data_IF_578772209612
#
_entry.id   IF_578772209612
#
_cell.length_a   1.000
_cell.length_b   1.000
_cell.length_c   1.000
_cell.angle_alpha   90.00
_cell.angle_beta   90.00
_cell.angle_gamma   90.00
#
_symmetry.space_group_name_H-M   'P 1'
#
loop_
_entity.id
_entity.type
_entity.pdbx_description
1 polymer ?
#
# COMPACT_ATOMS: atom_id res chain seq x y z
N UNK A 1 16.30 49.30 20.22
CA UNK A 1 15.78 48.21 18.54
C UNK A 1 17.36 48.30 17.85
N UNK A 2 17.48 47.23 17.63
CA UNK A 2 18.95 46.69 16.60
C UNK A 2 18.45 46.27 15.51
N UNK A 3 18.34 46.99 14.21
CA UNK A 3 18.66 46.14 12.90
C UNK A 3 19.55 44.96 13.04
N UNK A 4 18.66 44.13 12.29
CA UNK A 4 19.84 42.69 12.00
C UNK A 4 19.19 42.24 10.63
N UNK A 5 20.24 42.34 9.75
CA UNK A 5 20.63 42.22 8.66
C UNK A 5 20.23 40.92 7.46
N UNK A 6 19.50 41.53 6.60
CA UNK A 6 18.97 40.25 5.52
C UNK A 6 19.91 39.88 4.75
N UNK A 7 19.79 38.38 4.65
CA UNK A 7 21.06 37.69 4.12
C UNK A 7 20.46 37.37 2.77
N UNK A 8 21.27 36.91 1.56
CA UNK A 8 20.69 36.99 0.25
C UNK A 8 20.18 35.24 0.37
N UNK A 9 19.61 35.33 -1.02
CA UNK A 9 18.33 34.63 -1.21
C UNK A 9 18.80 33.29 -2.13
N UNK A 10 20.07 32.37 -2.06
CA UNK A 10 19.99 31.62 -3.23
C UNK A 10 18.92 31.24 -4.40
N UNK A 11 18.75 31.80 -5.50
CA UNK A 11 18.04 31.19 -6.27
C UNK A 11 18.88 29.63 -7.25
N UNK A 12 18.00 28.60 -6.51
CA UNK A 12 18.17 26.91 -6.52
C UNK A 12 17.12 26.85 -7.30
N UNK A 13 17.22 25.78 -8.53
CA UNK A 13 16.25 25.21 -9.52
C UNK A 13 15.95 24.39 -8.53
N UNK A 14 14.58 24.32 -8.35
CA UNK A 14 13.71 22.79 -7.92
C UNK A 14 14.07 22.05 -9.13
N UNK A 15 15.61 20.98 -8.55
CA UNK A 15 14.72 19.59 -9.35
C UNK A 15 13.80 18.66 -8.44
N UNK A 16 12.72 18.72 -9.46
CA UNK A 16 11.44 17.60 -9.35
C UNK A 16 11.91 16.39 -8.88
N UNK A 17 11.36 15.84 -7.71
CA UNK A 17 11.67 14.87 -6.54
C UNK A 17 11.64 13.64 -7.76
N UNK A 18 12.27 13.13 -7.75
CA UNK A 18 12.02 11.47 -8.11
C UNK A 18 10.93 10.60 -8.18
N UNK A 19 9.97 10.50 -9.05
CA UNK A 19 8.66 9.86 -9.48
C UNK A 19 9.18 8.47 -8.82
N UNK A 20 8.08 7.74 -7.90
CA UNK A 20 8.49 6.32 -7.63
C UNK A 20 8.07 5.35 -8.24
N UNK A 21 7.91 5.63 -9.91
CA UNK A 21 8.03 4.72 -10.85
C UNK A 21 9.20 3.86 -10.77
N UNK A 22 10.11 4.38 -10.16
CA UNK A 22 11.91 3.90 -10.37
C UNK A 22 11.67 3.27 -9.38
N UNK A 23 11.03 3.02 -8.21
CA UNK A 23 11.24 2.15 -7.27
C UNK A 23 10.00 0.91 -7.63
N UNK A 24 8.83 1.14 -8.06
CA UNK A 24 7.52 0.18 -8.42
C UNK A 24 7.62 -1.05 -9.69
N UNK A 25 8.40 -0.72 -10.33
CA UNK A 25 8.78 -1.62 -11.60
C UNK A 25 7.50 -0.99 -12.44
N UNK A 26 6.91 -0.49 -12.53
CA UNK A 26 5.90 0.52 -13.41
C UNK A 26 5.98 0.71 -14.77
N UNK A 27 6.01 -0.59 -15.64
CA UNK A 27 6.73 0.09 -17.10
C UNK A 27 5.43 0.26 -17.75
N UNK A 28 5.37 2.01 -18.14
CA UNK A 28 4.17 2.10 -19.30
C UNK A 28 4.45 1.26 -20.43
N UNK A 29 3.99 0.51 -20.41
CA UNK A 29 3.99 -0.52 -21.57
C UNK A 29 2.70 -0.26 -23.14
N UNK A 30 3.11 0.97 -24.06
CA UNK A 30 2.52 1.35 -25.24
C UNK A 30 2.72 0.13 -25.53
N UNK A 31 1.33 -0.41 -25.81
CA UNK A 31 1.21 -1.60 -26.64
C UNK A 31 1.26 -1.26 -28.23
N UNK A 32 2.38 -2.08 -28.05
CA UNK A 32 2.40 -2.25 -30.01
C UNK A 32 3.29 -3.53 -30.22
N UNK A 33 1.98 -4.53 -30.71
CA UNK A 33 2.56 -5.91 -31.25
C UNK A 33 3.40 -6.07 -31.67
N UNK A 34 5.02 -6.71 -31.66
CA UNK A 34 5.92 -6.81 -32.27
C UNK A 34 6.47 -8.47 -31.28
N UNK A 35 6.47 -9.37 -32.28
CA UNK A 35 6.87 -11.23 -31.72
C UNK A 35 8.66 -10.72 -31.10
N UNK A 36 9.01 -11.17 -30.22
CA UNK A 36 10.57 -11.45 -30.14
C UNK A 36 11.07 -12.42 -28.95
N UNK A 37 11.42 -13.35 -29.45
CA UNK A 37 11.57 -14.54 -28.60
C UNK A 37 12.09 -14.17 -27.20
N UNK A 38 12.88 -15.24 -25.98
CA UNK A 38 13.03 -14.54 -24.78
C UNK A 38 14.39 -15.41 -24.53
N UNK A 39 15.15 -13.96 -24.78
CA UNK A 39 16.42 -14.21 -23.98
C UNK A 39 16.57 -13.06 -22.45
N UNK A 40 17.18 -14.33 -21.74
CA UNK A 40 17.57 -13.99 -20.36
C UNK A 40 17.96 -12.44 -20.26
N UNK A 41 17.35 -11.19 -19.58
CA UNK A 41 18.04 -10.60 -18.84
C UNK A 41 18.66 -10.59 -17.62
N UNK A 42 19.90 -10.55 -17.49
CA UNK A 42 20.47 -11.12 -15.95
C UNK A 42 20.42 -9.57 -15.39
N UNK A 43 19.98 -9.08 -14.03
CA UNK A 43 20.18 -7.60 -13.77
C UNK A 43 21.73 -7.72 -12.81
N UNK A 44 22.50 -7.27 -13.71
CA UNK A 44 23.95 -7.05 -13.05
C UNK A 44 23.80 -5.57 -12.12
N UNK A 45 23.81 -5.57 -10.89
CA UNK A 45 23.82 -4.59 -9.92
C UNK A 45 25.30 -4.44 -10.04
N UNK A 46 25.66 -3.66 -10.28
CA UNK A 46 27.80 -3.42 -10.06
C UNK A 46 27.50 -2.13 -8.89
N UNK A 47 27.80 -2.93 -7.76
CA UNK A 47 27.58 -2.50 -6.65
C UNK A 47 29.33 -1.97 -6.32
N UNK A 48 30.08 -0.96 -6.97
CA UNK A 48 31.01 -0.14 -6.86
C UNK A 48 30.80 1.27 -6.70
N UNK A 49 30.38 1.57 -5.28
CA UNK A 49 30.40 2.99 -4.90
C UNK A 49 31.18 3.17 -4.13
N UNK A 50 32.43 3.28 -4.85
CA UNK A 50 33.90 3.62 -3.54
C UNK A 50 33.81 5.06 -2.43
N UNK A 51 32.55 5.29 -2.37
CA UNK A 51 32.62 6.49 -1.25
C UNK A 51 32.69 6.35 0.50
N UNK A 52 33.54 7.10 0.68
CA UNK A 52 33.46 7.06 2.30
C UNK A 52 32.44 7.45 3.06
N UNK A 53 32.08 6.56 4.18
CA UNK A 53 30.44 6.90 5.13
C UNK A 53 31.53 8.10 5.96
N UNK A 54 30.26 9.46 6.40
CA UNK A 54 30.79 9.90 7.21
C UNK A 54 31.04 9.33 8.56
N UNK A 55 32.07 9.64 9.24
CA UNK A 55 32.51 9.07 11.04
C UNK A 55 31.94 9.55 11.69
N UNK A 56 31.17 8.80 12.39
CA UNK A 56 30.07 9.46 13.38
C UNK A 56 29.66 7.83 13.87
N UNK A 57 30.07 6.94 15.01
CA UNK A 57 29.90 5.45 15.72
C UNK A 57 29.28 5.91 17.08
N UNK A 58 28.31 5.01 17.18
CA UNK A 58 27.76 5.27 18.68
C UNK A 58 28.87 3.93 19.28
N UNK A 59 28.98 3.97 20.68
CA UNK A 59 30.69 3.42 21.46
C UNK A 59 29.77 1.91 21.58
N UNK A 60 30.53 0.58 21.16
CA UNK A 60 29.90 -0.57 21.39
C UNK A 60 30.89 -1.13 23.15
N UNK A 61 30.27 -1.62 23.71
CA UNK A 61 31.16 -1.91 24.55
C UNK A 61 32.37 -3.69 24.78
N UNK A 62 33.38 -2.92 25.58
CA UNK A 62 34.38 -4.31 25.25
C UNK A 62 33.81 -5.28 25.66
N UNK A 63 33.96 -6.83 24.66
CA UNK A 63 34.02 -7.55 24.55
C UNK A 63 32.50 -8.57 23.61
N UNK A 64 32.17 -7.89 22.64
CA UNK A 64 31.90 -8.15 21.52
C UNK A 64 32.51 -8.91 20.59
N UNK A 65 32.91 -9.96 20.42
CA UNK A 65 33.24 -11.09 19.08
C UNK A 65 32.46 -10.83 17.90
N UNK A 66 32.72 -9.79 17.42
CA UNK A 66 31.93 -9.94 15.93
C UNK A 66 32.53 -10.63 14.95
N UNK A 67 31.90 -12.15 14.66
CA UNK A 67 32.59 -13.11 13.20
C UNK A 67 31.51 -12.48 12.52
N UNK A 68 32.58 -12.22 11.67
CA UNK A 68 31.94 -11.80 9.98
C UNK A 68 31.48 -12.96 9.33
N UNK A 69 29.94 -12.69 9.01
CA UNK A 69 29.08 -13.60 8.51
C UNK A 69 29.35 -13.36 6.57
N UNK A 70 30.23 -14.04 6.06
CA UNK A 70 30.38 -14.23 4.69
C UNK A 70 29.75 -15.77 4.49
N UNK A 71 28.65 -15.30 3.64
CA UNK A 71 27.69 -16.21 3.36
C UNK A 71 25.92 -15.66 2.59
N UNK A 72 25.62 -15.11 1.23
CA UNK A 72 25.44 -15.45 0.34
C UNK A 72 24.14 -15.32 0.34
N UNK A 73 23.66 -14.47 -0.20
CA UNK A 73 22.23 -14.39 0.09
C UNK A 73 21.47 -14.84 -1.58
N UNK A 74 21.41 -16.83 -1.25
CA UNK A 74 21.18 -17.30 -2.79
C UNK A 74 20.85 -18.28 -2.10
N UNK A 75 19.76 -18.83 -0.96
CA UNK A 75 19.05 -20.26 -1.05
C UNK A 75 17.88 -20.09 0.13
N UNK A 76 17.00 -19.45 -0.55
CA UNK A 76 16.06 -19.40 0.32
C UNK A 76 14.57 -20.02 -0.56
N UNK A 77 14.77 -19.79 -1.78
CA UNK A 77 13.47 -19.78 -2.94
C UNK A 77 14.32 -22.08 -3.73
N UNK A 78 13.31 -22.54 -3.17
CA UNK A 78 13.21 -23.70 -3.49
C UNK A 78 12.40 -25.08 -2.23
N UNK A 79 11.21 -25.04 -1.90
CA UNK A 79 10.31 -26.31 -1.33
C UNK A 79 9.62 -26.34 -2.70
N UNK A 80 9.63 -26.87 -3.38
CA UNK A 80 8.46 -26.94 -4.44
C UNK A 80 7.41 -28.82 -3.98
N UNK A 81 6.33 -28.59 -3.67
CA UNK A 81 5.73 -29.55 -3.99
C UNK A 81 6.04 -30.92 -4.44
N UNK A 82 5.81 -32.24 -3.15
CA UNK A 82 5.57 -33.81 -3.38
C UNK A 82 4.53 -33.95 -2.39
N UNK A 83 3.34 -34.11 -2.26
CA UNK A 83 3.17 -35.38 -2.79
C UNK A 83 1.37 -35.67 -3.41
N UNK A 84 1.74 -36.71 -4.47
CA UNK A 84 0.48 -36.81 -4.71
C UNK A 84 -0.24 -38.33 -4.59
N UNK A 85 -1.18 -38.93 -4.35
CA UNK A 85 -2.02 -39.86 -4.15
C UNK A 85 -3.33 -39.89 -4.92
N UNK A 86 -3.08 -40.71 -5.91
CA UNK A 86 -4.55 -40.94 -7.31
C UNK A 86 -5.39 -41.55 -6.18
N UNK A 87 -6.74 -41.12 -6.10
CA UNK A 87 -8.12 -42.12 -6.17
C UNK A 87 -8.71 -41.25 -6.76
N UNK A 88 -8.84 -42.55 -7.92
CA UNK A 88 -10.11 -42.09 -8.70
C UNK A 88 -11.28 -42.21 -8.14
N UNK A 89 -12.84 -41.91 -8.54
CA UNK A 89 -13.92 -42.24 -8.06
C UNK A 89 -14.69 -40.65 -9.09
N UNK A 90 -15.62 -40.64 -10.25
CA UNK A 90 -16.55 -41.50 -10.28
C UNK A 90 -17.80 -40.17 -11.53
N UNK A 91 -18.00 -40.26 -12.05
CA UNK A 91 -18.55 -39.37 -13.02
C UNK A 91 -20.19 -38.85 -12.33
N UNK A 92 -20.20 -37.35 -12.85
CA UNK A 92 -21.48 -36.73 -12.87
C UNK A 92 -21.50 -35.80 -11.83
N UNK A 93 -21.47 -34.59 -12.25
CA UNK A 93 -22.30 -33.28 -12.28
C UNK A 93 -21.85 -32.21 -13.13
N UNK A 94 -22.94 -31.62 -13.80
CA UNK A 94 -23.39 -30.39 -14.82
C UNK A 94 -21.91 -29.45 -14.00
N UNK A 95 -21.13 -28.85 -14.71
CA UNK A 95 -20.09 -27.88 -14.30
C UNK A 95 -20.35 -27.05 -14.75
N UNK A 96 -21.52 -26.59 -13.76
CA UNK A 96 -21.42 -24.76 -14.45
C UNK A 96 -20.11 -24.14 -14.54
N UNK A 97 -20.28 -23.50 -15.61
CA UNK A 97 -18.93 -22.79 -16.30
C UNK A 97 -18.45 -21.39 -15.93
N UNK A 98 -19.34 -21.05 -14.35
CA UNK A 98 -19.82 -19.79 -14.03
C UNK A 98 -18.34 -19.81 -13.98
N UNK A 99 -17.27 -19.36 -13.94
CA UNK A 99 -15.88 -18.69 -13.77
C UNK A 99 -16.47 -18.11 -12.31
N UNK A 100 -15.93 -18.27 -10.74
CA UNK A 100 -16.24 -17.76 -9.76
C UNK A 100 -15.67 -16.27 -10.14
N UNK A 101 -17.10 -15.17 -9.88
CA UNK A 101 -17.19 -13.91 -10.33
C UNK A 101 -16.05 -13.12 -9.15
N UNK A 102 -14.92 -12.66 -9.73
CA UNK A 102 -14.09 -11.94 -8.64
C UNK A 102 -14.15 -11.25 -8.26
N UNK A 103 -14.11 -11.42 -7.16
CA UNK A 103 -14.74 -10.49 -5.62
C UNK A 103 -14.45 -8.92 -6.51
N UNK A 104 -15.27 -7.76 -6.68
CA UNK A 104 -15.06 -6.16 -6.77
C UNK A 104 -14.06 -6.09 -5.35
N UNK A 105 -12.77 -5.21 -5.82
CA UNK A 105 -12.26 -4.49 -4.67
C UNK A 105 -12.27 -3.04 -5.07
N UNK A 106 -12.97 -2.29 -3.65
CA UNK A 106 -12.89 -0.72 -3.78
C UNK A 106 -12.25 -0.12 -2.85
N UNK A 107 -11.25 0.50 -3.52
CA UNK A 107 -10.06 1.20 -2.72
C UNK A 107 -10.32 2.71 -2.52
N UNK A 108 -10.46 2.89 -1.27
CA UNK A 108 -11.17 4.13 -0.93
C UNK A 108 -9.89 5.54 -0.52
N UNK A 109 -10.48 6.51 -1.19
CA UNK A 109 -9.04 7.91 -0.92
C UNK A 109 -9.35 8.86 -0.71
N UNK A 110 -9.14 9.40 0.40
CA UNK A 110 -9.11 10.72 1.29
C UNK A 110 -8.16 11.42 0.65
N UNK A 111 -8.76 12.61 0.39
CA UNK A 111 -7.88 13.91 -0.37
C UNK A 111 -8.15 15.15 0.11
N UNK A 112 -7.37 16.11 0.54
CA UNK A 112 -7.29 17.26 1.02
C UNK A 112 -5.86 17.91 0.79
N UNK A 113 -5.92 18.96 -0.19
CA UNK A 113 -4.76 19.36 -0.90
C UNK A 113 -2.96 19.12 -0.97
N UNK A 114 -3.52 17.67 -1.86
CA UNK A 114 -2.43 16.89 -1.74
C UNK A 114 -2.29 16.55 -3.52
N UNK A 115 -2.20 17.25 -4.50
CA UNK A 115 -1.57 17.41 -5.82
C UNK A 115 -0.24 16.60 -6.05
N UNK A 116 0.71 17.01 -5.15
CA UNK A 116 1.93 16.76 -5.24
C UNK A 116 2.24 15.04 -5.04
N UNK A 117 1.40 14.27 -4.21
CA UNK A 117 1.20 12.76 -3.84
C UNK A 117 0.34 12.04 -4.70
N UNK A 118 -1.13 12.80 -4.77
CA UNK A 118 -2.14 12.24 -5.78
C UNK A 118 -1.82 11.54 -6.67
N UNK A 119 -0.75 11.86 -7.39
CA UNK A 119 -0.65 11.32 -8.86
C UNK A 119 -0.10 9.64 -8.69
N UNK A 120 0.86 9.80 -8.26
CA UNK A 120 1.50 8.20 -7.21
C UNK A 120 0.56 6.96 -6.93
N UNK A 121 -0.54 7.86 -6.06
CA UNK A 121 -1.29 7.03 -5.05
C UNK A 121 -2.20 6.55 -6.62
N UNK A 122 -3.09 7.11 -7.41
CA UNK A 122 -4.00 6.94 -8.33
C UNK A 122 -3.10 6.05 -9.85
N UNK A 123 -1.57 6.07 -9.88
CA UNK A 123 -1.25 5.12 -10.47
C UNK A 123 -0.51 3.94 -9.91
N UNK A 124 -0.51 3.31 -8.42
CA UNK A 124 -0.36 2.46 -7.73
C UNK A 124 -1.66 1.65 -7.57
N UNK A 125 -2.90 2.03 -8.03
CA UNK A 125 -3.90 1.37 -8.58
C UNK A 125 -4.64 1.09 -9.20
N UNK A 126 -4.03 1.79 -10.92
CA UNK A 126 -4.06 1.85 -12.20
C UNK A 126 -3.46 0.79 -12.34
N UNK A 127 -2.12 0.69 -12.14
CA UNK A 127 -1.54 -0.66 -12.13
C UNK A 127 -1.70 -1.55 -11.79
N UNK A 128 -2.77 -1.82 -10.92
CA UNK A 128 -2.95 -3.49 -10.28
C UNK A 128 -2.99 -4.55 -11.65
N UNK A 129 -2.65 -5.46 -11.79
CA UNK A 129 -2.73 -6.60 -12.26
C UNK A 129 -4.34 -7.30 -11.94
N UNK A 130 -5.26 -6.93 -10.95
CA UNK A 130 -6.88 -7.79 -10.58
C UNK A 130 -7.42 -6.53 -11.23
N UNK A 131 -8.13 -7.19 -12.27
CA UNK A 131 -9.29 -6.46 -13.21
C UNK A 131 -10.22 -5.68 -12.55
N UNK A 132 -10.82 -6.40 -11.34
CA UNK A 132 -12.27 -6.31 -10.48
C UNK A 132 -11.77 -4.84 -9.70
N UNK A 133 -11.23 -4.10 -10.29
CA UNK A 133 -11.02 -2.63 -9.41
C UNK A 133 -12.09 -1.60 -9.52
N UNK A 134 -12.88 -0.82 -8.31
CA UNK A 134 -13.53 0.46 -8.07
C UNK A 134 -12.26 1.39 -7.43
N UNK A 135 -11.77 2.42 -7.89
CA UNK A 135 -10.90 3.73 -7.46
C UNK A 135 -12.18 4.69 -6.84
N UNK A 136 -12.19 5.06 -5.21
CA UNK A 136 -13.15 6.00 -4.93
C UNK A 136 -12.23 6.96 -4.11
N UNK A 137 -12.05 8.71 -5.36
CA UNK A 137 -10.90 9.30 -4.65
C UNK A 137 -12.74 10.29 -3.74
N UNK A 138 -12.54 10.69 -2.32
CA UNK A 138 -13.35 12.12 -1.98
C UNK A 138 -12.19 13.13 -1.32
N UNK A 139 -12.64 14.24 -2.22
CA UNK A 139 -11.75 14.96 -2.15
C UNK A 139 -12.23 16.31 -1.09
N UNK A 140 -11.67 16.62 0.03
CA UNK A 140 -12.39 17.42 0.85
C UNK A 140 -12.67 19.25 0.98
N UNK A 141 -12.61 19.49 -0.45
CA UNK A 141 -12.58 21.38 -0.87
C UNK A 141 -11.35 21.66 -1.37
N UNK A 142 -10.04 20.85 -1.94
CA UNK A 142 -8.63 21.10 -2.32
C UNK A 142 -9.02 22.26 -2.78
N UNK A 143 -7.99 23.33 -2.72
CA UNK A 143 -7.60 24.75 -2.96
C UNK A 143 -6.37 24.52 -4.03
N UNK A 144 -5.86 23.38 -3.75
CA UNK A 144 -4.36 23.29 -4.66
C UNK A 144 -5.06 22.94 -5.74
N UNK A 145 -3.79 21.81 -6.67
CA UNK A 145 -4.34 21.12 -8.04
C UNK A 145 -5.14 20.20 -8.11
N UNK A 146 -5.41 19.09 -6.96
CA UNK A 146 -5.85 18.10 -6.45
C UNK A 146 -7.25 18.07 -7.50
N UNK A 147 -8.15 19.09 -8.00
CA UNK A 147 -9.35 18.96 -8.30
C UNK A 147 -8.85 18.29 -9.82
N UNK A 148 -8.23 19.66 -10.44
CA UNK A 148 -7.20 19.40 -11.65
C UNK A 148 -6.75 18.24 -12.05
N UNK A 149 -6.03 17.33 -11.02
CA UNK A 149 -5.72 16.24 -11.23
C UNK A 149 -6.45 14.77 -11.79
N UNK A 150 -7.91 15.19 -10.56
CA UNK A 150 -8.95 14.36 -10.53
C UNK A 150 -9.68 14.21 -11.90
N UNK A 151 -9.98 15.70 -12.56
CA UNK A 151 -10.70 15.82 -13.37
C UNK A 151 -9.65 15.30 -15.09
N UNK A 152 -8.68 14.90 -14.56
CA UNK A 152 -7.79 14.85 -15.20
C UNK A 152 -7.76 12.92 -16.01
N UNK A 153 -7.89 12.28 -14.49
CA UNK A 153 -7.50 10.93 -14.03
C UNK A 153 -8.66 10.01 -14.94
N UNK A 154 -8.84 8.82 -15.17
CA UNK A 154 -9.10 7.77 -16.22
C UNK A 154 -10.24 7.44 -15.59
N UNK A 155 -11.19 7.33 -16.52
CA UNK A 155 -12.88 7.10 -15.98
C UNK A 155 -13.10 6.35 -15.04
N UNK A 156 -12.09 4.99 -15.07
CA UNK A 156 -12.16 4.07 -14.24
C UNK A 156 -11.99 4.46 -12.46
N UNK A 157 -11.43 5.65 -12.21
CA UNK A 157 -11.48 6.26 -10.88
C UNK A 157 -12.33 7.67 -10.91
N UNK A 158 -13.37 7.06 -9.71
CA UNK A 158 -15.08 7.99 -9.27
C UNK A 158 -14.35 8.72 -8.46
N UNK A 159 -14.58 10.15 -8.45
CA UNK A 159 -14.54 11.32 -7.42
C UNK A 159 -15.30 12.41 -7.56
N UNK A 160 -15.65 12.72 -6.72
CA UNK A 160 -16.26 13.69 -5.47
C UNK A 160 -15.11 14.87 -5.22
N UNK A 161 -15.63 15.85 -4.99
CA UNK A 161 -14.65 17.33 -3.98
C UNK A 161 -15.91 17.96 -3.87
N UNK A 162 -16.08 18.49 -2.32
CA UNK A 162 -16.88 18.90 -1.49
C UNK A 162 -15.94 19.49 -0.05
N UNK A 163 -16.61 20.06 0.78
CA UNK A 163 -15.84 20.39 2.54
C UNK A 163 -15.69 19.02 2.79
N UNK A 164 -15.31 18.33 3.56
CA UNK A 164 -15.29 17.67 4.88
C UNK A 164 -15.40 18.32 6.06
N UNK A 165 -15.39 17.07 7.11
CA UNK A 165 -15.02 17.13 8.47
C UNK A 165 -14.07 16.23 8.82
N UNK A 166 -13.46 16.23 7.71
CA UNK A 166 -11.72 15.67 8.67
C UNK A 166 -12.12 14.30 7.17
N UNK A 167 -10.71 13.77 7.66
CA UNK A 167 -10.52 12.30 6.79
C UNK A 167 -11.57 11.48 7.02
N UNK A 168 -11.99 11.10 8.30
CA UNK A 168 -13.08 9.90 8.38
C UNK A 168 -14.25 10.46 7.70
N UNK A 169 -14.97 11.73 7.18
CA UNK A 169 -15.82 11.99 6.84
C UNK A 169 -15.96 11.83 5.06
N UNK A 170 -14.77 11.95 4.61
CA UNK A 170 -14.54 11.64 3.43
C UNK A 170 -14.39 10.05 3.21
N UNK A 171 -13.62 9.67 4.04
CA UNK A 171 -13.94 7.96 3.61
C UNK A 171 -15.01 7.85 3.88
N UNK A 172 -16.09 8.03 4.75
CA UNK A 172 -17.24 7.59 4.98
C UNK A 172 -18.34 7.80 3.92
N UNK A 173 -17.90 8.87 3.17
CA UNK A 173 -18.61 9.24 1.59
C UNK A 173 -17.99 8.45 0.49
N UNK A 174 -16.57 8.16 0.58
CA UNK A 174 -16.27 7.51 -0.42
C UNK A 174 -16.91 5.69 -0.43
N UNK A 175 -16.57 5.41 0.67
CA UNK A 175 -17.40 4.13 1.30
C UNK A 175 -18.90 3.85 0.96
N UNK A 176 -19.54 5.10 1.40
CA UNK A 176 -21.26 4.91 0.97
C UNK A 176 -21.35 4.90 -0.55
N UNK A 177 -20.27 5.46 -1.32
CA UNK A 177 -20.59 5.81 -2.94
C UNK A 177 -19.68 4.39 -3.56
N UNK A 178 -19.28 3.14 -2.45
CA UNK A 178 -18.56 1.91 -3.19
C UNK A 178 -19.20 1.23 -2.62
N UNK A 179 -19.06 -0.28 -3.84
CA UNK A 179 -20.16 -1.75 -3.63
C UNK A 179 -19.11 -2.79 -4.10
N UNK A 180 -17.55 -2.84 -3.59
CA UNK A 180 -16.45 -3.93 -3.84
C UNK A 180 -16.94 -4.53 -2.58
N UNK A 181 -16.56 -6.27 -2.64
CA UNK A 181 -16.89 -7.14 -1.25
C UNK A 181 -15.55 -6.81 -0.47
N UNK A 182 -14.68 -6.31 -1.13
CA UNK A 182 -13.53 -5.75 -0.25
C UNK A 182 -13.27 -4.50 -0.41
N UNK A 183 -12.85 -3.92 0.63
CA UNK A 183 -12.56 -2.86 0.81
C UNK A 183 -10.87 -2.23 1.68
N UNK A 184 -10.21 -1.64 0.12
CA UNK A 184 -9.19 -1.05 0.76
C UNK A 184 -8.98 0.57 0.96
N UNK A 185 -8.07 1.02 1.73
CA UNK A 185 -8.16 2.51 1.86
C UNK A 185 -6.79 2.58 2.16
N UNK A 186 -6.22 3.96 0.77
CA UNK A 186 -5.11 4.36 0.68
C UNK A 186 -5.09 5.80 1.05
N UNK A 187 -4.46 6.54 1.78
CA UNK A 187 -4.34 7.94 2.22
C UNK A 187 -3.90 8.38 -0.13
N UNK A 188 -3.97 9.91 -0.14
CA UNK A 188 -3.50 10.29 -1.23
C UNK A 188 -2.19 10.29 -1.17
N UNK A 189 -1.52 10.57 -0.10
CA UNK A 189 0.45 10.29 0.14
C UNK A 189 0.76 9.26 -0.15
N UNK A 190 -0.03 7.80 0.01
CA UNK A 190 0.54 6.68 0.18
C UNK A 190 0.67 6.13 -1.14
N UNK A 191 1.01 4.61 -1.37
CA UNK A 191 0.56 3.98 -2.89
C UNK A 191 0.22 2.37 -2.04
N UNK A 192 0.01 1.36 -3.29
CA UNK A 192 0.04 0.08 -3.43
C UNK A 192 1.62 -0.21 -3.85
N UNK A 193 2.27 -0.82 -3.15
CA UNK A 193 3.32 -1.56 -2.74
C UNK A 193 4.06 -2.52 -4.58
N UNK A 194 3.10 -2.97 -5.41
CA UNK A 194 3.05 -3.21 -6.88
C UNK A 194 2.26 -3.60 -7.20
N UNK A 195 2.05 -4.18 -8.75
CA UNK A 195 0.83 -4.44 -9.42
C UNK A 195 -0.16 -5.62 -9.08
N UNK A 196 0.39 -6.91 -8.26
CA UNK A 196 0.42 -8.11 -7.02
C UNK A 196 -0.39 -7.64 -5.76
N UNK A 197 -0.33 -6.44 -5.70
CA UNK A 197 -0.96 -6.38 -4.35
C UNK A 197 -2.40 -6.93 -3.85
N UNK A 198 -3.67 -6.39 -5.06
CA UNK A 198 -4.83 -6.68 -4.83
C UNK A 198 -5.18 -8.32 -5.29
N UNK A 199 -4.54 -8.71 -6.61
CA UNK A 199 -4.42 -10.03 -6.78
C UNK A 199 -4.33 -10.91 -5.84
N UNK A 200 -3.04 -10.56 -4.98
CA UNK A 200 -2.62 -11.72 -3.46
C UNK A 200 -3.51 -11.35 -2.76
N UNK A 201 -4.14 -10.25 -2.36
CA UNK A 201 -5.03 -10.13 -1.13
C UNK A 201 -6.37 -10.67 -1.49
N UNK A 202 -6.63 -10.55 -2.56
CA UNK A 202 -7.34 -11.62 -3.06
C UNK A 202 -8.04 -12.96 -3.03
N UNK A 203 -6.64 -13.64 -3.27
CA UNK A 203 -6.43 -15.24 -3.49
C UNK A 203 -5.82 -15.36 -1.75
N UNK A 204 -5.75 -14.79 -0.54
CA UNK A 204 -5.54 -14.88 0.76
C UNK A 204 -6.86 -15.18 1.16
N UNK A 205 -8.10 -14.14 0.63
CA UNK A 205 -9.37 -13.75 0.97
C UNK A 205 -10.33 -15.35 0.52
N UNK A 206 -9.82 -15.81 -0.65
CA UNK A 206 -10.40 -16.98 -1.18
C UNK A 206 -9.98 -18.25 -0.79
N UNK A 207 -8.91 -18.48 0.25
CA UNK A 207 -8.30 -19.29 0.74
C UNK A 207 -8.49 -19.47 2.00
N UNK A 208 -8.71 -18.44 2.27
CA UNK A 208 -9.48 -18.44 4.13
C UNK A 208 -10.78 -17.51 4.03
N UNK A 209 -11.35 -18.41 3.77
CA UNK A 209 -13.26 -17.81 3.94
C UNK A 209 -13.80 -17.24 5.23
N UNK A 210 -13.03 -17.51 6.22
CA UNK A 210 -13.05 -17.18 7.71
C UNK A 210 -12.39 -15.92 8.22
N UNK A 211 -11.76 -15.44 7.08
CA UNK A 211 -10.73 -14.46 7.73
C UNK A 211 -11.43 -12.87 7.24
N UNK A 212 -11.97 -12.27 8.27
CA UNK A 212 -12.36 -10.72 7.61
C UNK A 212 -11.67 -9.78 7.30
N UNK A 213 -10.63 -9.55 7.68
CA UNK A 213 -9.58 -8.60 7.97
C UNK A 213 -7.92 -8.95 7.56
N UNK A 214 -7.80 -8.72 6.32
CA UNK A 214 -5.98 -9.23 6.40
C UNK A 214 -5.28 -7.79 6.32
N UNK A 215 -4.03 -7.80 6.85
CA UNK A 215 -3.02 -6.71 7.02
C UNK A 215 -1.64 -7.40 6.90
N UNK A 216 -0.77 -6.68 6.11
CA UNK A 216 0.23 -7.04 5.65
C UNK A 216 1.66 -6.43 6.66
N UNK A 217 2.13 -6.11 6.00
CA UNK A 217 3.91 -5.60 5.69
C UNK A 217 3.71 -3.66 5.18
N UNK A 218 4.36 -2.63 5.27
CA UNK A 218 4.51 -1.75 4.64
C UNK A 218 6.03 -1.13 4.27
N UNK A 219 6.48 -0.66 3.88
CA UNK A 219 7.29 0.67 3.20
C UNK A 219 7.39 1.79 3.74
N UNK A 220 8.18 2.45 4.51
CA UNK A 220 8.03 3.53 4.83
C UNK A 220 9.18 4.54 3.74
N UNK A 221 9.07 5.35 3.28
CA UNK A 221 9.42 6.27 2.62
C UNK A 221 9.62 7.73 3.20
N UNK A 222 10.72 8.85 2.78
CA UNK A 222 10.81 10.00 2.60
C UNK A 222 9.78 11.05 1.63
N UNK A 223 9.81 12.31 1.71
CA UNK A 223 9.01 12.79 0.33
C UNK A 223 9.54 12.70 -0.66
N UNK A 224 11.30 12.74 -0.64
CA UNK A 224 12.00 12.38 -1.72
C UNK A 224 12.12 11.41 -2.57
N UNK A 225 11.02 9.91 -1.86
CA UNK A 225 11.55 8.85 -2.19
C UNK A 225 12.18 8.22 -1.24
N UNK A 226 13.33 8.22 -0.56
CA UNK A 226 14.22 7.69 -0.17
C UNK A 226 13.67 6.43 0.87
N UNK A 227 13.95 5.29 0.68
CA UNK A 227 13.61 4.71 2.08
C UNK A 227 14.11 4.54 3.43
N UNK A 228 12.96 4.77 4.04
CA UNK A 228 13.43 4.95 5.50
C UNK A 228 13.30 3.82 6.54
N UNK A 229 12.31 2.26 6.17
CA UNK A 229 12.32 1.24 7.17
C UNK A 229 11.52 0.73 6.37
N UNK A 230 10.98 -1.06 6.83
CA UNK A 230 10.06 -1.29 6.51
C UNK A 230 8.91 -1.83 8.12
N UNK A 231 7.79 -1.45 8.22
CA UNK A 231 6.81 -1.14 8.15
C UNK A 231 7.05 -2.86 9.29
N UNK A 232 7.33 -3.25 9.81
CA UNK A 232 6.86 -4.81 9.64
C UNK A 232 5.62 -5.23 10.78
N UNK A 233 4.68 -5.61 10.41
CA UNK A 233 3.73 -6.05 11.14
C UNK A 233 3.62 -7.98 11.86
N UNK A 234 3.44 -7.66 13.49
CA UNK A 234 3.20 -8.91 14.03
C UNK A 234 1.95 -9.92 13.70
N UNK A 235 2.45 -11.06 13.44
CA UNK A 235 1.14 -11.97 13.31
C UNK A 235 0.13 -11.69 14.28
N UNK A 236 -1.25 -11.92 14.29
CA UNK A 236 -2.39 -11.13 15.14
C UNK A 236 -2.68 -12.07 16.26
N UNK A 237 -2.44 -10.82 17.48
CA UNK A 237 -3.15 -11.26 18.59
C UNK A 237 -3.85 -10.06 19.19
N UNK A 238 -5.06 -9.96 19.71
CA UNK A 238 -5.86 -8.81 20.03
C UNK A 238 -5.60 -8.11 21.61
N UNK A 239 -4.33 -9.16 22.55
CA UNK A 239 -4.31 -8.16 23.50
C UNK A 239 -2.78 -7.79 22.96
N UNK A 240 -2.29 -7.56 22.03
CA UNK A 240 -1.41 -6.34 21.48
C UNK A 240 -1.78 -5.66 20.68
N UNK A 241 -3.09 -5.69 19.97
CA UNK A 241 -3.72 -4.54 19.29
C UNK A 241 -3.99 -3.51 20.09
N UNK A 242 -4.62 -3.77 21.39
CA UNK A 242 -5.10 -3.31 23.12
C UNK A 242 -4.15 -2.33 23.46
N UNK A 243 -3.02 -2.94 22.78
CA UNK A 243 -1.60 -1.83 23.51
C UNK A 243 -1.20 -0.87 22.61
N UNK A 244 -0.98 -1.64 21.20
CA UNK A 244 -0.25 -0.71 20.13
C UNK A 244 -1.06 -1.22 18.97
N UNK A 245 -1.11 -0.20 18.12
CA UNK A 245 -1.34 0.11 16.89
C UNK A 245 -0.43 -0.75 15.96
N UNK A 246 -0.26 -1.66 15.55
CA UNK A 246 0.64 -2.11 14.72
C UNK A 246 0.24 -2.78 13.48
N UNK A 247 -0.83 -2.80 12.71
CA UNK A 247 -1.71 -2.61 11.96
C UNK A 247 -1.46 -1.25 10.72
N UNK A 248 -0.75 -1.53 10.03
CA UNK A 248 -0.26 -0.37 9.07
C UNK A 248 -1.49 0.27 7.64
N UNK A 249 -2.50 1.13 8.19
CA UNK A 249 -3.48 1.30 7.72
C UNK A 249 -3.59 1.22 6.49
N UNK A 250 -2.63 1.69 5.23
CA UNK A 250 -2.93 1.36 4.23
C UNK A 250 -2.29 0.16 3.43
N UNK A 251 -1.69 -0.72 4.37
CA UNK A 251 -1.64 -2.36 4.01
C UNK A 251 -2.97 -3.12 4.52
N UNK A 252 -3.90 -2.96 4.85
CA UNK A 252 -4.91 -3.61 5.26
C UNK A 252 -6.14 -3.08 4.30
N UNK A 253 -6.77 -4.64 4.45
CA UNK A 253 -8.28 -4.96 3.71
C UNK A 253 -8.85 -5.18 4.27
N UNK A 254 -10.38 -5.20 3.98
CA UNK A 254 -11.51 -5.64 4.92
C UNK A 254 -12.66 -6.31 4.37
N UNK A 255 -13.25 -7.40 4.62
CA UNK A 255 -14.53 -8.04 4.07
C UNK A 255 -15.43 -6.88 4.10
N UNK A 256 -16.38 -6.04 3.03
CA UNK A 256 -17.56 -5.53 3.14
C UNK A 256 -18.40 -5.89 3.91
N UNK A 257 -19.13 -6.88 4.54
CA UNK A 257 -19.57 -7.59 5.46
C UNK A 257 -19.34 -7.76 6.80
N UNK A 258 -18.06 -7.38 6.94
CA UNK A 258 -17.47 -6.88 8.68
C UNK A 258 -17.30 -5.37 8.92
N UNK A 259 -18.21 -4.45 7.85
CA UNK A 259 -18.21 -2.96 8.14
C UNK A 259 -19.81 -2.40 8.23
N UNK A 260 -20.02 -1.72 8.95
CA UNK A 260 -21.04 -1.15 8.95
C UNK A 260 -21.25 0.51 8.41
N UNK A 261 -22.11 1.15 8.28
CA UNK A 261 -22.34 2.44 7.56
C UNK A 261 -22.49 3.37 8.82
N UNK A 262 -21.99 4.22 9.09
CA UNK A 262 -20.66 4.27 8.83
C UNK A 262 -19.53 3.80 8.81
N UNK A 263 -18.84 3.60 7.99
CA UNK A 263 -17.56 2.83 8.35
C UNK A 263 -16.14 3.31 9.55
N UNK A 264 -16.06 4.38 9.43
CA UNK A 264 -15.24 4.74 10.95
C UNK A 264 -16.26 6.17 11.59
N UNK A 265 -15.96 6.44 12.46
CA UNK A 265 -15.92 7.26 13.60
C UNK A 265 -15.54 8.53 13.54
N UNK A 266 -16.20 9.79 13.06
CA UNK A 266 -15.54 10.47 13.12
C UNK A 266 -14.98 11.36 14.21
N UNK A 267 -15.22 11.29 15.22
CA UNK A 267 -15.39 11.66 16.80
C UNK A 267 -13.77 11.22 16.79
N UNK A 268 -12.82 10.28 16.25
CA UNK A 268 -11.59 9.77 15.82
C UNK A 268 -10.44 10.19 15.03
N UNK A 269 -9.96 11.42 15.30
CA UNK A 269 -9.10 12.37 14.13
C UNK A 269 -8.07 11.81 13.83
N UNK A 270 -6.86 11.21 14.81
CA UNK A 270 -5.52 10.26 14.54
C UNK A 270 -5.89 8.98 14.80
N UNK A 271 -6.51 8.92 15.46
CA UNK A 271 -6.70 7.08 15.72
C UNK A 271 -7.79 6.38 15.08
N UNK A 272 -8.37 6.97 14.12
CA UNK A 272 -9.62 6.68 13.72
C UNK A 272 -9.22 4.84 13.01
N UNK A 273 -8.53 4.40 12.73
CA UNK A 273 -8.12 2.93 11.70
C UNK A 273 -7.57 2.01 12.95
N UNK A 274 -7.27 2.68 14.33
CA UNK A 274 -6.92 1.90 15.35
C UNK A 274 -8.62 1.38 16.10
N UNK A 275 -9.31 2.73 16.51
CA UNK A 275 -10.61 2.58 16.90
C UNK A 275 -11.12 1.41 15.88
N UNK A 276 -10.99 1.19 14.86
CA UNK A 276 -11.80 0.55 14.07
C UNK A 276 -11.18 -1.16 13.94
N UNK A 277 -10.12 -1.40 14.25
CA UNK A 277 -9.25 -2.18 14.21
C UNK A 277 -9.93 -3.17 15.92
N UNK A 278 -9.66 -2.23 16.78
CA UNK A 278 -10.61 -2.14 17.99
C UNK A 278 -11.90 -2.40 18.24
N UNK A 279 -12.57 -2.26 17.41
CA UNK A 279 -14.01 -2.35 17.33
C UNK A 279 -14.17 -3.70 16.45
N UNK A 280 -13.79 -4.30 15.09
CA UNK A 280 -13.47 -5.19 14.77
C UNK A 280 -13.12 -6.25 15.28
N UNK A 281 -11.82 -5.97 16.08
CA UNK A 281 -11.42 -7.45 16.81
C UNK A 281 -12.47 -7.82 18.20
N UNK A 282 -13.68 -6.66 17.96
CA UNK A 282 -14.38 -8.21 18.58
C UNK A 282 -14.97 -9.27 18.41
N UNK A 283 -15.42 -8.81 16.98
CA UNK A 283 -16.42 -10.05 16.42
C UNK A 283 -15.95 -10.76 15.08
N UNK A 284 -14.36 -10.08 14.66
CA UNK A 284 -14.14 -10.50 13.61
C UNK A 284 -12.51 -10.90 13.81
N UNK A 285 -12.40 -11.91 12.26
CA UNK A 285 -10.87 -12.67 12.72
C UNK A 285 -10.26 -11.87 11.59
N UNK A 286 -8.98 -11.53 12.05
CA UNK A 286 -7.89 -11.15 11.41
C UNK A 286 -6.67 -11.76 10.81
N UNK A 287 -6.27 -11.94 9.84
CA UNK A 287 -4.82 -12.73 9.41
C UNK A 287 -3.96 -11.05 9.09
N UNK A 288 -3.05 -12.12 9.43
CA UNK A 288 -1.78 -11.03 8.71
C UNK A 288 -0.99 -11.66 7.20
N UNK A 289 -0.66 -11.58 6.24
CA UNK A 289 0.00 -11.58 4.78
C UNK A 289 1.27 -11.69 5.41
N UNK A 290 2.22 -11.97 4.96
CA UNK A 290 3.56 -12.44 5.03
C UNK A 290 3.96 -11.68 3.93
N UNK A 291 3.88 -10.61 3.38
CA UNK A 291 3.65 -9.78 2.52
C UNK A 291 3.72 -8.03 2.98
N UNK A 292 5.05 -7.49 1.78
CA UNK A 292 4.57 -5.76 1.91
C UNK A 292 3.24 -5.48 1.51
N UNK A 293 2.38 -4.78 1.71
CA UNK A 293 1.58 -4.28 0.78
C UNK A 293 1.49 -3.27 0.13
N UNK A 294 1.88 -2.15 0.96
CA UNK A 294 1.93 -1.04 0.57
C UNK A 294 3.33 0.59 1.06
N UNK A 295 2.92 1.50 0.26
CA UNK A 295 3.82 2.11 0.98
C UNK A 295 3.81 3.00 1.53
N UNK A 296 3.79 4.12 2.81
CA UNK A 296 3.73 4.80 3.59
C UNK A 296 4.22 6.01 3.67
N UNK A 297 3.71 7.24 3.20
CA UNK A 297 5.03 8.31 3.04
C UNK A 297 5.11 9.37 4.17
N UNK A 298 6.31 9.80 4.72
CA UNK A 298 6.85 10.37 5.85
C UNK A 298 7.12 11.80 5.27
N UNK A 299 6.28 12.64 5.82
CA UNK A 299 6.27 14.09 5.19
C UNK A 299 5.92 14.97 6.66
N UNK A 300 6.33 16.03 6.23
CA UNK A 300 5.50 16.96 7.39
C UNK A 300 4.59 17.73 7.29
N UNK A 301 3.26 17.13 6.23
CA UNK A 301 1.93 17.73 5.82
C UNK A 301 1.24 16.27 5.95
N UNK A 302 1.95 15.04 5.94
CA UNK A 302 0.88 14.02 6.40
C UNK A 302 0.10 14.15 7.72
N UNK A 303 -1.57 13.85 7.42
CA UNK A 303 -2.23 14.45 8.65
C UNK A 303 -2.68 12.66 9.55
#
# INVERSE_FOLDING_TARGET
MPRLQQLPHPQGRADLPVRLHRVLGCVQGTLRRRRARPDRCRLDLDLRDDRPLPAGGVPVPPGAVVRPLRRGLAEVLHVAARQGHHRRVGQGAHVSDARPTRPLVSILTPSLNQAQWLPDTLDSVACQSYPNIEHIVSDGGSTDATVQILESAPDAVRWHSAPDRGQSDALNKAFAMSSGEIIGWINSDDALMDSRVVEDVVAFFDSHPDVDVVYGHALQIAADGHFIRVLWSPPYRHSRLKTFNFIVQPAAFIRRSALSDPMLRESYHFVMDWELWLRLAEKHRFARIDRILAVDRHHSARK
#
